data_IF_549184427650
#
_entry.id   IF_549184427650
#
_cell.length_a   1.000
_cell.length_b   1.000
_cell.length_c   1.000
_cell.angle_alpha   90.00
_cell.angle_beta   90.00
_cell.angle_gamma   90.00
#
_symmetry.space_group_name_H-M   'P 1'
#
loop_
_entity.id
_entity.type
_entity.pdbx_description
1 polymer ?
#
# COMPACT_ATOMS: atom_id res chain seq x y z
N UNK A 1 0.17 -31.11 20.99
CA UNK A 1 0.15 -30.67 19.41
C UNK A 1 -1.60 -31.41 19.14
N UNK A 2 -2.65 -30.50 18.63
CA UNK A 2 -3.81 -30.46 18.13
C UNK A 2 -4.08 -30.99 17.15
N UNK A 3 -2.96 -31.64 16.64
CA UNK A 3 -3.17 -32.27 15.22
C UNK A 3 -3.29 -31.42 13.80
N UNK A 4 -3.49 -30.57 13.75
CA UNK A 4 -3.52 -29.69 12.66
C UNK A 4 -2.14 -29.67 11.44
N UNK A 5 -2.08 -29.76 10.83
CA UNK A 5 -0.41 -29.11 9.70
C UNK A 5 -0.61 -27.73 9.35
N UNK A 6 0.90 -27.02 9.70
CA UNK A 6 0.27 -25.59 9.81
C UNK A 6 0.77 -25.43 8.10
N UNK A 7 0.56 -24.42 7.09
CA UNK A 7 0.60 -24.46 5.71
C UNK A 7 1.00 -22.49 5.55
N UNK A 8 1.82 -22.13 5.08
CA UNK A 8 1.66 -21.22 4.15
C UNK A 8 0.04 -20.85 3.11
N UNK A 9 -0.46 -19.49 3.59
CA UNK A 9 -1.81 -19.43 2.29
C UNK A 9 -1.44 -18.25 1.96
N UNK A 10 -0.41 -17.54 1.92
CA UNK A 10 -0.14 -16.02 1.08
C UNK A 10 -0.62 -16.51 -0.55
N UNK A 11 -0.02 -15.06 -1.28
CA UNK A 11 -0.13 -14.94 -2.27
C UNK A 11 -0.76 -13.64 -2.97
N UNK A 12 -1.91 -13.43 -2.58
CA UNK A 12 -2.57 -11.75 -2.76
C UNK A 12 -1.90 -10.78 -2.19
N UNK A 13 -1.17 -10.04 -3.07
CA UNK A 13 0.03 -8.63 -2.38
C UNK A 13 -1.33 -6.98 -2.40
N UNK A 14 -2.51 -8.10 -1.54
CA UNK A 14 -3.22 -6.17 -0.96
C UNK A 14 -3.49 -6.71 0.07
N UNK A 15 -3.76 -7.71 1.01
CA UNK A 15 -3.76 -7.89 2.36
C UNK A 15 -3.04 -7.34 3.29
N UNK A 16 -1.69 -7.42 3.10
CA UNK A 16 -1.00 -7.06 3.88
C UNK A 16 -0.67 -5.62 4.10
N UNK A 17 -0.57 -4.98 2.29
CA UNK A 17 -1.28 -3.26 2.26
C UNK A 17 -2.23 -3.04 3.19
N UNK A 18 -3.60 -3.69 3.17
CA UNK A 18 -4.67 -3.20 3.39
C UNK A 18 -4.59 -3.38 5.36
N UNK A 19 -3.92 -4.50 5.70
CA UNK A 19 -3.67 -4.27 7.04
C UNK A 19 -2.99 -3.24 7.91
N UNK A 20 -1.53 -2.76 7.25
CA UNK A 20 -0.59 -1.43 7.61
C UNK A 20 -1.28 -0.28 7.58
N UNK A 21 -2.32 -0.37 6.03
CA UNK A 21 -3.12 0.73 5.90
C UNK A 21 -3.87 1.70 7.04
N UNK A 22 -4.52 0.81 7.45
CA UNK A 22 -5.58 0.55 8.70
C UNK A 22 -4.67 0.75 10.01
N UNK A 23 -3.86 0.27 10.15
CA UNK A 23 -3.28 0.01 11.56
C UNK A 23 -2.23 1.80 11.38
N UNK A 24 -2.12 2.20 10.23
CA UNK A 24 -1.28 3.47 10.41
C UNK A 24 -2.77 4.78 10.70
N UNK A 25 -3.55 4.61 10.05
CA UNK A 25 -5.13 5.91 9.69
C UNK A 25 -5.80 5.59 11.23
N UNK A 26 -5.37 3.79 11.89
CA UNK A 26 -6.16 3.99 13.31
C UNK A 26 -4.73 4.35 14.96
N UNK A 27 -3.86 4.77 14.08
CA UNK A 27 -2.41 4.97 15.27
C UNK A 27 -2.12 3.63 15.90
N UNK A 28 -2.51 2.38 15.50
CA UNK A 28 -2.50 1.22 16.23
C UNK A 28 -0.88 0.39 15.44
N UNK A 29 -0.05 1.32 14.64
CA UNK A 29 1.05 0.12 14.07
C UNK A 29 1.91 -0.08 15.31
N UNK A 30 2.27 1.07 16.05
CA UNK A 30 3.67 0.82 16.75
C UNK A 30 2.86 -0.28 17.97
N UNK A 31 1.61 -0.16 18.35
CA UNK A 31 1.13 -1.25 19.24
C UNK A 31 1.09 -2.84 18.64
N UNK A 32 0.96 -2.74 17.67
CA UNK A 32 0.63 -3.76 16.96
C UNK A 32 1.33 -4.83 16.30
N UNK A 33 2.44 -3.94 15.79
CA UNK A 33 3.34 -4.42 14.74
C UNK A 33 5.09 -4.13 15.47
N UNK A 34 5.24 -5.43 15.79
CA UNK A 34 6.85 -5.37 16.51
C UNK A 34 7.88 -4.61 15.34
N UNK A 35 9.36 -4.08 15.71
CA UNK A 35 10.19 -4.09 14.79
C UNK A 35 10.49 -5.21 13.73
N UNK A 36 10.62 -6.65 14.45
CA UNK A 36 10.42 -7.87 13.53
C UNK A 36 9.40 -8.08 12.48
N UNK A 37 8.27 -7.85 12.98
CA UNK A 37 7.38 -8.02 11.82
C UNK A 37 7.23 -6.82 10.84
N UNK A 38 7.57 -5.66 10.89
CA UNK A 38 8.18 -4.66 9.79
C UNK A 38 8.94 -5.02 9.10
N UNK A 39 9.89 -5.54 9.33
CA UNK A 39 11.59 -5.86 9.13
C UNK A 39 11.11 -6.89 7.82
N UNK A 40 10.38 -8.42 8.17
CA UNK A 40 10.01 -9.65 7.57
C UNK A 40 8.83 -8.69 6.63
N UNK A 41 7.76 -7.68 7.11
CA UNK A 41 6.69 -7.59 6.09
C UNK A 41 7.48 -6.77 4.62
N UNK A 42 8.64 -5.93 5.01
CA UNK A 42 9.28 -5.40 3.92
C UNK A 42 10.51 -6.19 3.36
N UNK A 43 10.96 -7.12 3.69
CA UNK A 43 11.76 -8.31 3.24
C UNK A 43 10.84 -9.21 2.45
N UNK A 44 9.92 -9.30 2.80
CA UNK A 44 8.55 -9.80 2.00
C UNK A 44 8.05 -9.03 0.56
N UNK A 45 7.76 -7.89 1.19
CA UNK A 45 7.55 -6.48 -0.58
C UNK A 45 8.92 -7.17 -1.61
N UNK A 46 10.03 -6.16 -0.91
CA UNK A 46 10.86 -6.40 -1.48
C UNK A 46 11.25 -7.60 -2.36
N UNK A 47 11.19 -9.10 -1.95
CA UNK A 47 11.28 -10.22 -2.85
C UNK A 47 10.10 -10.63 -3.45
N UNK A 48 8.80 -9.68 -3.90
CA UNK A 48 7.95 -9.95 -4.30
C UNK A 48 7.94 -9.18 -5.69
N UNK A 49 9.06 -8.25 -5.34
CA UNK A 49 9.28 -7.09 -6.89
C UNK A 49 9.48 -7.84 -7.41
N UNK A 50 8.52 -7.14 -8.96
CA UNK A 50 9.10 -7.65 -10.35
C UNK A 50 10.22 -7.45 -10.89
N UNK A 51 11.00 -7.85 -11.60
CA UNK A 51 12.01 -7.32 -12.81
C UNK A 51 12.30 -5.81 -13.28
N UNK A 52 10.95 -5.09 -13.36
CA UNK A 52 10.52 -4.19 -13.71
C UNK A 52 10.43 -2.84 -12.85
N UNK A 53 10.43 -3.64 -11.51
CA UNK A 53 10.37 -2.38 -10.40
C UNK A 53 8.13 -2.69 -9.93
N UNK A 54 7.73 -3.12 -10.36
CA UNK A 54 6.57 -2.79 -10.01
C UNK A 54 6.02 -4.22 -8.99
N UNK A 55 4.62 -3.94 -8.58
CA UNK A 55 4.10 -5.19 -8.33
C UNK A 55 2.85 -5.50 -8.42
N UNK A 56 2.48 -6.98 -8.76
CA UNK A 56 1.11 -7.63 -9.12
C UNK A 56 -0.01 -7.61 -7.88
N UNK A 57 -1.13 -8.05 -8.83
CA UNK A 57 -2.75 -8.39 -7.70
C UNK A 57 -2.00 -9.82 -6.77
N UNK A 58 -1.11 -10.58 -7.58
CA UNK A 58 -0.62 -11.68 -6.63
C UNK A 58 1.03 -11.63 -6.59
N UNK A 59 1.22 -12.81 -5.87
CA UNK A 59 3.43 -12.72 -5.75
C UNK A 59 3.71 -13.64 -7.29
N UNK A 60 3.09 -14.02 -7.79
CA UNK A 60 3.42 -14.72 -9.60
C UNK A 60 2.77 -13.56 -10.77
N UNK A 61 1.97 -12.70 -10.32
CA UNK A 61 1.10 -11.75 -11.17
C UNK A 61 1.98 -10.50 -11.85
N UNK A 62 1.99 -10.40 -13.13
CA UNK A 62 2.13 -9.67 -13.32
C UNK A 62 2.57 -7.95 -12.81
N UNK A 63 2.92 -7.15 -12.86
CA UNK A 63 3.16 -5.42 -12.22
C UNK A 63 1.86 -5.26 -12.39
N UNK A 64 1.18 -4.23 -11.32
CA UNK A 64 -0.26 -3.92 -11.69
C UNK A 64 -0.05 -2.21 -10.98
N UNK A 65 -1.14 -1.17 -11.99
CA UNK A 65 -1.08 -0.01 -11.10
C UNK A 65 -1.68 -0.93 -9.16
N UNK A 66 -2.69 -0.82 -9.18
CA UNK A 66 -3.53 -1.49 -7.55
C UNK A 66 -2.00 -1.78 -7.31
N UNK A 67 -1.25 -3.36 -7.45
CA UNK A 67 0.18 -3.88 -6.59
C UNK A 67 0.57 -2.98 -6.50
N UNK A 68 1.18 -2.25 -7.19
CA UNK A 68 2.76 -1.24 -7.30
C UNK A 68 2.30 -0.19 -6.53
N UNK A 69 1.01 0.22 -6.47
CA UNK A 69 0.84 1.88 -5.52
C UNK A 69 0.68 1.06 -3.78
N UNK A 70 -0.11 0.20 -4.17
CA UNK A 70 -0.29 -0.46 -2.35
C UNK A 70 1.14 -1.13 -1.66
N UNK A 71 1.97 -1.69 -2.48
CA UNK A 71 2.78 -1.94 -2.05
C UNK A 71 4.25 -1.25 -1.54
N UNK A 72 4.35 0.12 -2.66
CA UNK A 72 5.05 1.56 -2.78
C UNK A 72 4.54 1.97 -0.83
N UNK A 73 3.02 2.27 -1.24
CA UNK A 73 2.42 3.16 0.08
C UNK A 73 2.65 2.39 1.21
N UNK A 74 2.95 0.53 1.45
CA UNK A 74 3.02 -0.21 2.31
C UNK A 74 4.55 0.43 2.93
N UNK A 75 5.20 0.43 1.95
CA UNK A 75 6.76 0.17 2.18
C UNK A 75 6.95 1.55 2.75
N UNK A 76 6.50 2.81 2.17
CA UNK A 76 6.96 3.99 3.01
C UNK A 76 6.39 4.00 4.07
N UNK A 77 5.07 3.48 4.62
CA UNK A 77 4.42 3.36 6.15
C UNK A 77 5.31 2.89 7.01
N UNK A 78 6.01 1.46 6.58
CA UNK A 78 6.99 0.47 7.56
C UNK A 78 8.43 1.30 7.57
N UNK A 79 8.57 2.42 6.98
CA UNK A 79 9.77 3.12 7.36
C UNK A 79 10.35 3.51 6.23
N UNK A 80 10.62 3.01 4.96
CA UNK A 80 11.33 3.22 3.65
C UNK A 80 11.20 4.53 3.36
N UNK A 81 12.29 5.26 3.09
CA UNK A 81 12.24 6.63 2.09
C UNK A 81 11.98 6.19 0.95
N UNK A 82 11.82 7.42 0.31
CA UNK A 82 11.73 7.11 -1.31
C UNK A 82 12.35 6.61 -2.14
N UNK A 83 13.98 6.73 -1.55
CA UNK A 83 15.22 6.30 -2.49
C UNK A 83 16.04 5.46 -1.47
N UNK A 84 15.30 4.37 -0.77
CA UNK A 84 15.77 3.51 0.12
C UNK A 84 15.61 1.72 -0.52
N UNK A 85 16.11 0.62 0.04
CA UNK A 85 16.07 -0.54 0.15
C UNK A 85 17.07 -0.46 -1.99
N UNK A 86 18.16 -0.09 -1.58
CA UNK A 86 19.26 0.02 -2.59
C UNK A 86 19.08 0.40 -3.90
N UNK A 87 17.69 1.12 -4.05
CA UNK A 87 17.13 1.80 -5.52
C UNK A 87 15.69 1.17 -5.61
N UNK A 88 15.07 -0.06 -4.94
CA UNK A 88 13.62 -0.49 -4.98
C UNK A 88 13.04 0.28 -5.11
N UNK A 89 13.18 1.21 -4.17
CA UNK A 89 11.79 2.27 -3.92
C UNK A 89 11.74 3.06 -4.96
N UNK A 90 12.71 3.42 -5.85
CA UNK A 90 13.22 4.57 -7.13
C UNK A 90 12.34 3.77 -7.82
N UNK A 91 12.91 2.57 -8.43
CA UNK A 91 12.40 1.46 -9.49
C UNK A 91 10.77 1.59 -9.49
N UNK A 92 10.23 0.87 -8.03
CA UNK A 92 9.42 1.46 -8.12
C UNK A 92 7.66 2.74 -8.05
N UNK A 93 8.61 3.67 -7.70
CA UNK A 93 7.67 4.86 -8.00
C UNK A 93 8.13 5.40 -9.56
N UNK A 94 9.44 4.78 -10.17
CA UNK A 94 9.24 4.88 -11.27
C UNK A 94 8.29 4.79 -12.21
N UNK A 95 8.22 3.35 -11.96
CA UNK A 95 7.37 1.98 -12.47
C UNK A 95 5.50 2.82 -12.69
N UNK A 96 5.43 3.47 -11.63
CA UNK A 96 4.22 4.07 -10.82
C UNK A 96 4.07 5.40 -12.00
N UNK A 97 5.06 5.85 -12.04
CA UNK A 97 5.31 7.25 -12.84
C UNK A 97 4.81 7.21 -14.12
N UNK A 98 5.52 6.25 -14.39
CA UNK A 98 5.85 6.25 -16.04
C UNK A 98 4.42 5.18 -16.89
N UNK A 99 3.46 4.83 -15.91
CA UNK A 99 2.28 3.96 -16.37
C UNK A 99 1.10 5.12 -15.95
N UNK A 100 1.18 6.20 -15.37
CA UNK A 100 0.49 7.30 -15.80
C UNK A 100 -0.29 7.23 -14.02
N UNK A 101 0.62 7.17 -13.67
CA UNK A 101 0.52 7.29 -11.53
C UNK A 101 -0.53 6.74 -11.24
N UNK A 102 -0.66 7.12 -9.86
CA UNK A 102 -1.95 6.52 -9.22
C UNK A 102 -3.06 6.81 -9.59
N UNK A 103 -3.43 7.85 -10.31
CA UNK A 103 -4.64 8.19 -10.94
C UNK A 103 -5.69 6.47 -12.26
N UNK A 104 -4.58 5.80 -12.25
CA UNK A 104 -5.05 4.95 -12.92
C UNK A 104 -5.23 3.49 -11.76
N UNK A 105 -5.19 3.63 -10.60
CA UNK A 105 -5.55 2.41 -9.95
C UNK A 105 -7.20 2.26 -9.80
N UNK A 106 -7.40 1.35 -9.19
CA UNK A 106 -8.93 0.49 -9.33
C UNK A 106 -9.77 1.23 -8.37
N UNK A 107 -10.57 0.92 -8.15
CA UNK A 107 -11.71 1.56 -7.00
C UNK A 107 -11.78 0.85 -5.67
N UNK A 108 -10.94 0.36 -5.54
CA UNK A 108 -10.53 -0.15 -3.98
C UNK A 108 -9.23 0.38 -3.60
N UNK A 109 -8.23 0.96 -4.42
CA UNK A 109 -7.09 1.73 -4.82
C UNK A 109 -7.20 3.13 -3.68
N UNK A 110 -8.34 3.36 -4.40
CA UNK A 110 -8.84 4.70 -4.48
C UNK A 110 -9.00 5.27 -3.39
N UNK A 111 -10.19 3.69 -2.72
CA UNK A 111 -10.19 3.92 -1.20
C UNK A 111 -9.49 4.06 0.00
N UNK A 112 -8.31 2.92 -0.33
CA UNK A 112 -7.11 2.97 0.52
C UNK A 112 -6.42 4.28 0.36
N UNK A 113 -6.17 5.30 -0.73
CA UNK A 113 -4.99 6.30 -0.97
C UNK A 113 -6.63 7.65 -0.30
N UNK A 114 -7.86 7.63 -0.27
CA UNK A 114 -8.36 8.41 0.14
C UNK A 114 -8.33 8.22 2.01
N UNK A 115 -8.32 7.18 2.39
CA UNK A 115 -8.15 6.95 3.92
C UNK A 115 -6.47 7.76 4.75
N UNK A 116 -5.74 7.61 3.59
CA UNK A 116 -4.03 7.96 3.87
C UNK A 116 -4.29 9.80 3.45
N UNK A 117 -4.79 10.06 2.53
CA UNK A 117 -4.95 11.63 2.17
C UNK A 117 -4.80 12.91 2.59
N UNK A 118 -4.32 12.68 3.82
CA UNK A 118 -3.91 13.59 5.07
C UNK A 118 -2.01 12.91 5.07
N UNK A 119 -2.20 12.10 4.68
CA UNK A 119 -0.71 11.90 4.73
C UNK A 119 0.69 12.07 3.56
N UNK A 120 1.49 12.46 3.64
CA UNK A 120 2.33 13.22 3.24
C UNK A 120 2.75 12.43 1.36
N UNK A 121 2.57 11.17 1.80
CA UNK A 121 3.38 9.77 1.06
C UNK A 121 2.62 10.05 -0.17
N UNK A 122 1.42 10.43 -0.16
CA UNK A 122 0.39 9.99 -1.83
C UNK A 122 0.73 11.32 -2.61
N UNK A 123 1.16 12.49 -2.65
CA UNK A 123 1.58 13.49 -3.17
C UNK A 123 2.93 13.31 -4.25
N UNK A 124 3.58 12.08 -3.70
CA UNK A 124 5.12 12.12 -4.48
C UNK A 124 3.99 10.70 -5.83
N UNK A 125 2.88 10.26 -5.85
CA UNK A 125 2.48 9.64 -6.69
C UNK A 125 1.17 9.83 -7.94
N UNK A 126 0.96 11.12 -7.74
CA UNK A 126 0.18 11.64 -8.47
C UNK A 126 0.70 12.80 -9.43
N UNK A 127 0.34 12.73 -10.65
CA UNK A 127 0.77 13.57 -11.46
C UNK A 127 -0.39 14.55 -11.44
N UNK A 128 -0.21 16.13 -11.24
CA UNK A 128 -0.68 17.31 -11.16
C UNK A 128 -2.66 16.99 -10.43
N UNK A 129 -2.11 17.29 -9.34
CA UNK A 129 -3.24 18.13 -8.36
C UNK A 129 -4.49 17.45 -8.70
N UNK A 130 -4.76 16.56 -8.96
CA UNK A 130 -6.24 16.06 -9.29
C UNK A 130 -6.79 14.80 -7.93
N UNK A 131 -7.35 14.86 -6.62
CA UNK A 131 -8.11 14.05 -5.76
C UNK A 131 -9.49 14.71 -6.04
N UNK A 132 -9.53 15.81 -6.18
CA UNK A 132 -10.69 16.86 -6.05
C UNK A 132 -11.98 16.10 -6.40
N UNK A 133 -12.08 15.06 -7.31
CA UNK A 133 -13.48 14.50 -8.04
C UNK A 133 -14.00 13.56 -6.90
N UNK A 134 -13.24 13.21 -6.03
CA UNK A 134 -13.90 11.64 -5.44
C UNK A 134 -14.21 12.07 -4.22
N UNK A 135 -13.98 13.23 -3.76
CA UNK A 135 -14.48 13.81 -2.24
C UNK A 135 -16.04 13.48 -2.20
N UNK A 136 -16.62 13.75 -3.60
CA UNK A 136 -18.52 13.47 -3.15
C UNK A 136 -18.54 12.14 -2.68
N UNK A 137 -18.22 11.07 -2.58
CA UNK A 137 -18.43 10.00 -2.70
C UNK A 137 -18.22 9.47 -1.21
N UNK A 138 -17.13 9.70 -0.55
CA UNK A 138 -16.89 9.29 0.49
C UNK A 138 -17.50 10.59 1.78
N UNK A 139 -17.55 11.36 1.38
CA UNK A 139 -18.47 12.22 2.83
C UNK A 139 -19.59 11.68 3.29
N UNK A 140 -20.75 11.12 2.15
CA UNK A 140 -21.62 10.31 2.45
C UNK A 140 -21.48 9.09 3.86
N UNK A 141 -20.51 8.02 3.65
CA UNK A 141 -20.30 7.36 4.42
C UNK A 141 -19.32 7.55 5.96
N UNK A 142 -18.60 8.98 5.91
CA UNK A 142 -18.06 9.32 7.19
C UNK A 142 -18.61 10.38 7.97
N UNK A 143 -20.01 10.31 7.48
CA UNK A 143 -21.35 11.17 8.60
C UNK A 143 -21.30 10.76 9.21
N UNK A 144 -22.11 9.55 10.26
CA UNK A 144 -22.26 8.83 11.48
C UNK A 144 -20.96 8.76 12.47
N UNK A 145 -20.26 9.26 12.43
CA UNK A 145 -18.77 8.78 13.17
C UNK A 145 -18.53 10.15 14.32
N UNK A 146 -19.00 11.02 13.70
CA UNK A 146 -19.17 12.29 14.68
C UNK A 146 -19.47 12.43 15.34
N UNK A 147 -20.70 12.19 15.95
CA UNK A 147 -22.00 12.14 16.69
C UNK A 147 -21.94 11.01 17.79
N UNK A 148 -20.95 10.59 18.53
CA UNK A 148 -20.97 9.73 19.46
C UNK A 148 -19.76 10.36 20.45
#
# INVERSE_FOLDING_TARGET
HDGHWPGDYGGPMFLMPGLVIALSVTGALNAVLTDEHRKEMRRYLFNHQNKDGGWGLHIEGPSTMFGSVLCYVTLRLLGEGPNDGEGEMEKGRDWILEHGGATYITSWGKMYLEFLNGLEIIHCLLRYGSFHTCFHFIQVLALPLQLA
#
